data_IF_101976974042
#
_entry.id   IF_101976974042
#
_cell.length_a   1.000
_cell.length_b   1.000
_cell.length_c   1.000
_cell.angle_alpha   90.00
_cell.angle_beta   90.00
_cell.angle_gamma   90.00
#
_symmetry.space_group_name_H-M   'P 1'
#
loop_
_entity.id
_entity.type
_entity.pdbx_description
1 polymer ?
#
# COMPACT_ATOMS: atom_id res chain seq x y z
N UNK A 1 66.92 1.18 -46.92
CA UNK A 1 65.30 0.81 -47.05
C UNK A 1 65.07 1.25 -45.49
N UNK A 2 63.60 1.91 -45.35
CA UNK A 2 63.54 2.36 -43.61
C UNK A 2 62.67 1.42 -42.99
N UNK A 3 63.22 1.14 -42.03
CA UNK A 3 62.35 0.34 -40.89
C UNK A 3 60.96 0.45 -41.15
N UNK A 4 60.40 -0.83 -40.01
CA UNK A 4 59.03 -0.75 -40.17
C UNK A 4 58.50 -1.57 -38.89
N UNK A 5 58.42 -0.69 -38.01
CA UNK A 5 58.35 -0.38 -36.34
C UNK A 5 57.45 -1.56 -36.19
N UNK A 6 57.50 -2.73 -34.82
CA UNK A 6 55.99 -3.33 -34.69
C UNK A 6 55.66 -2.29 -33.55
N UNK A 7 54.24 -2.53 -33.64
CA UNK A 7 53.46 -1.84 -32.93
C UNK A 7 53.68 -2.17 -31.27
N UNK A 8 54.00 -0.89 -30.73
CA UNK A 8 54.02 -1.60 -28.94
C UNK A 8 53.02 -1.94 -28.46
N UNK A 9 53.08 -3.14 -27.58
CA UNK A 9 52.46 -3.58 -26.48
C UNK A 9 51.44 -2.51 -25.85
N UNK A 10 50.26 -2.69 -25.84
CA UNK A 10 49.33 -1.85 -25.07
C UNK A 10 49.38 -2.33 -23.61
N UNK A 11 50.28 -1.43 -22.95
CA UNK A 11 50.00 -2.23 -21.45
C UNK A 11 48.89 -2.08 -20.65
N UNK A 12 48.51 -3.00 -20.87
CA UNK A 12 46.76 -2.97 -20.31
C UNK A 12 46.70 -3.08 -19.23
N UNK A 13 46.63 -1.73 -18.41
CA UNK A 13 46.89 -1.22 -16.71
C UNK A 13 46.45 0.14 -16.61
N UNK A 14 44.99 0.93 -16.86
CA UNK A 14 45.15 1.25 -15.39
C UNK A 14 44.89 0.68 -14.42
N UNK A 15 45.83 0.41 -13.13
CA UNK A 15 45.06 0.12 -11.51
C UNK A 15 44.53 1.06 -11.53
N UNK A 16 43.08 1.56 -11.83
CA UNK A 16 41.78 2.34 -11.20
C UNK A 16 41.97 2.59 -9.67
N UNK A 17 42.97 3.06 -9.12
CA UNK A 17 43.21 3.03 -7.65
C UNK A 17 41.91 3.57 -7.18
N UNK A 18 41.17 3.32 -6.76
CA UNK A 18 39.75 3.83 -5.75
C UNK A 18 40.39 4.88 -4.90
N UNK A 19 39.64 5.85 -5.03
CA UNK A 19 40.29 6.84 -4.05
C UNK A 19 40.10 6.58 -2.58
N UNK A 20 40.84 7.05 -1.85
CA UNK A 20 41.24 6.40 0.15
C UNK A 20 39.39 6.54 0.30
N UNK A 21 39.07 7.90 0.44
CA UNK A 21 37.82 7.88 1.10
C UNK A 21 36.26 6.81 0.51
N UNK A 22 36.79 6.66 -0.64
CA UNK A 22 35.61 5.93 -1.15
C UNK A 22 35.65 4.43 -0.99
N UNK A 23 37.22 3.78 -0.52
CA UNK A 23 37.75 2.44 0.04
C UNK A 23 37.04 2.62 1.24
N UNK A 24 37.27 3.50 2.18
CA UNK A 24 36.83 3.65 3.92
C UNK A 24 34.86 3.81 3.79
N UNK A 25 34.84 4.07 2.93
CA UNK A 25 32.77 4.09 2.57
C UNK A 25 32.52 2.46 2.32
N UNK A 26 32.96 2.22 1.14
CA UNK A 26 32.65 0.84 1.05
C UNK A 26 33.21 0.24 2.24
N UNK A 27 34.33 0.07 3.15
CA UNK A 27 34.75 -0.91 4.24
C UNK A 27 32.94 -0.66 5.44
N UNK A 28 33.31 0.45 5.78
CA UNK A 28 32.26 0.99 6.46
C UNK A 28 30.53 0.51 6.25
N UNK A 29 30.53 0.32 4.73
CA UNK A 29 29.01 -0.27 4.55
C UNK A 29 28.88 -1.72 4.34
N UNK A 30 30.33 -2.09 4.15
CA UNK A 30 30.38 -3.51 4.14
C UNK A 30 30.27 -4.01 5.36
N UNK A 31 31.28 -3.38 6.61
CA UNK A 31 30.74 -3.96 8.22
C UNK A 31 29.38 -3.49 8.79
N UNK A 32 28.43 -2.42 8.07
CA UNK A 32 27.32 -2.04 8.56
C UNK A 32 26.01 -3.09 7.91
N UNK A 33 26.53 -3.85 7.09
CA UNK A 33 25.98 -4.94 6.14
C UNK A 33 25.85 -6.13 6.53
N UNK A 34 26.98 -6.90 7.28
CA UNK A 34 27.10 -7.67 7.86
C UNK A 34 26.68 -7.72 9.11
N UNK A 35 26.79 -6.52 9.72
CA UNK A 35 26.35 -6.09 11.25
C UNK A 35 24.57 -6.81 11.38
N UNK A 36 23.94 -6.74 10.05
CA UNK A 36 22.24 -5.92 9.89
C UNK A 36 22.37 -7.13 9.52
N UNK A 37 23.07 -8.32 8.83
CA UNK A 37 23.00 -9.70 7.96
C UNK A 37 22.73 -10.95 9.47
N UNK A 38 24.01 -10.45 10.19
CA UNK A 38 24.42 -11.00 11.81
C UNK A 38 22.50 -10.89 12.76
N UNK A 39 22.13 -9.69 13.12
CA UNK A 39 21.20 -9.44 13.39
C UNK A 39 20.19 -9.80 13.34
N UNK A 40 19.74 -10.01 11.79
CA UNK A 40 18.03 -10.23 11.13
C UNK A 40 17.90 -11.28 10.46
N UNK A 41 19.68 -11.32 9.48
CA UNK A 41 19.36 -12.16 8.43
C UNK A 41 19.08 -13.57 8.69
N UNK A 42 18.74 -14.27 9.63
CA UNK A 42 18.56 -15.48 10.41
C UNK A 42 19.45 -16.81 10.04
N UNK A 43 20.82 -16.23 9.90
CA UNK A 43 21.78 -17.18 9.64
C UNK A 43 22.15 -17.23 8.05
N UNK A 44 21.37 -16.60 7.34
CA UNK A 44 20.77 -16.89 5.56
C UNK A 44 21.66 -15.97 5.11
N UNK A 45 22.15 -16.13 3.53
CA UNK A 45 22.78 -14.83 3.13
C UNK A 45 21.77 -14.04 2.36
N UNK A 46 22.55 -12.65 1.95
CA UNK A 46 21.24 -11.96 1.39
C UNK A 46 20.64 -11.94 0.30
N UNK A 47 19.44 -12.43 0.39
CA UNK A 47 18.66 -12.48 -0.90
C UNK A 47 17.80 -11.93 -1.37
N UNK A 48 17.94 -10.79 -2.11
CA UNK A 48 16.55 -9.92 -2.28
C UNK A 48 15.42 -10.10 -2.33
N UNK A 49 15.06 -10.90 -3.38
CA UNK A 49 14.02 -11.53 -3.90
C UNK A 49 13.22 -12.49 -2.60
N UNK A 50 13.75 -12.88 -1.29
CA UNK A 50 13.28 -13.62 -0.44
C UNK A 50 12.94 -12.60 0.79
N UNK A 51 13.79 -11.55 0.93
CA UNK A 51 13.93 -10.49 1.58
C UNK A 51 12.68 -9.86 1.25
N UNK A 52 11.91 -9.91 -0.06
CA UNK A 52 10.83 -8.71 0.34
C UNK A 52 10.01 -10.11 -0.29
N UNK A 53 9.79 -10.64 -0.36
CA UNK A 53 8.74 -11.76 0.03
C UNK A 53 8.34 -12.22 1.68
N UNK A 54 9.33 -12.00 2.07
CA UNK A 54 9.23 -12.92 3.73
C UNK A 54 8.33 -10.96 4.29
N UNK A 55 8.72 -9.72 4.02
CA UNK A 55 7.86 -8.66 4.38
C UNK A 55 6.87 -8.69 3.78
N UNK A 56 6.55 -8.54 2.41
CA UNK A 56 5.35 -8.94 1.98
C UNK A 56 4.30 -9.84 2.68
N UNK A 57 5.10 -11.46 3.28
CA UNK A 57 4.05 -11.83 3.64
C UNK A 57 4.04 -11.51 5.25
N UNK A 58 4.43 -10.84 5.91
CA UNK A 58 4.54 -10.25 7.09
C UNK A 58 3.86 -9.21 6.95
N UNK A 59 3.42 -8.13 6.35
CA UNK A 59 2.49 -7.43 5.99
C UNK A 59 1.06 -7.93 5.73
N UNK A 60 0.85 -9.16 5.09
CA UNK A 60 -0.31 -9.35 4.66
C UNK A 60 -0.84 -10.20 6.09
N UNK A 61 -0.02 -10.87 6.71
CA UNK A 61 -0.27 -11.33 8.09
C UNK A 61 -0.73 -9.74 9.22
N UNK A 62 0.10 -8.76 9.01
CA UNK A 62 -0.37 -8.03 10.03
C UNK A 62 -1.39 -7.08 9.51
N UNK A 63 -2.21 -7.24 8.43
CA UNK A 63 -3.59 -6.68 7.65
C UNK A 63 -4.89 -7.97 7.88
N UNK A 64 -4.42 -8.90 8.04
CA UNK A 64 -5.22 -10.15 8.50
C UNK A 64 -5.44 -10.32 10.01
N UNK A 65 -4.26 -9.87 10.93
CA UNK A 65 -4.50 -9.03 12.00
C UNK A 65 -5.12 -7.85 12.73
N UNK A 66 -5.12 -7.09 12.00
CA UNK A 66 -5.74 -5.93 12.25
C UNK A 66 -7.11 -6.03 11.85
N UNK A 67 -7.89 -6.97 11.17
CA UNK A 67 -8.95 -7.09 10.87
C UNK A 67 -9.68 -8.00 11.72
N UNK A 68 -8.75 -9.53 12.47
CA UNK A 68 -9.11 -10.26 13.48
C UNK A 68 -9.36 -9.05 15.17
N UNK A 69 -8.10 -8.23 14.95
CA UNK A 69 -8.52 -7.32 16.81
C UNK A 69 -9.84 -6.68 16.13
N UNK A 70 -10.12 -5.98 14.83
CA UNK A 70 -11.11 -5.25 14.54
C UNK A 70 -12.65 -5.50 15.16
N UNK A 71 -12.78 -7.07 14.85
CA UNK A 71 -13.46 -7.78 15.20
C UNK A 71 -13.67 -7.61 16.96
N UNK A 72 -12.94 -7.89 17.73
CA UNK A 72 -12.30 -7.62 18.99
C UNK A 72 -13.57 -6.89 19.40
N UNK A 73 -12.68 -5.78 18.84
CA UNK A 73 -13.00 -4.06 19.59
C UNK A 73 -14.58 -4.10 19.11
N UNK A 74 -15.14 -4.72 18.10
CA UNK A 74 -16.52 -4.38 17.73
C UNK A 74 -16.82 -5.25 18.94
N UNK A 75 -16.55 -6.04 19.67
CA UNK A 75 -17.71 -7.58 20.39
C UNK A 75 -17.55 -6.56 21.90
N UNK A 76 -16.14 -5.80 22.11
CA UNK A 76 -15.76 -4.74 23.50
C UNK A 76 -16.85 -4.13 23.19
N UNK A 77 -17.11 -2.91 22.39
CA UNK A 77 -17.67 -1.86 22.02
C UNK A 77 -19.60 -2.62 22.70
N UNK A 78 -19.74 -3.59 22.02
CA UNK A 78 -20.97 -3.71 22.44
C UNK A 78 -21.60 -4.54 23.86
N UNK A 79 -20.71 -4.93 24.21
CA UNK A 79 -20.51 -5.37 25.39
C UNK A 79 -19.74 -4.60 26.99
N UNK A 80 -19.68 -3.39 26.73
CA UNK A 80 -18.68 -2.36 27.62
C UNK A 80 -19.40 -1.19 27.79
N UNK A 81 -19.79 -0.30 28.89
CA UNK A 81 -20.03 1.31 29.09
C UNK A 81 -19.24 1.91 27.96
N UNK A 82 -19.34 3.14 27.18
CA UNK A 82 -18.93 4.13 26.71
C UNK A 82 -17.62 4.12 27.18
N UNK A 83 -17.57 4.61 28.69
CA UNK A 83 -16.01 5.06 29.35
C UNK A 83 -15.21 3.55 29.91
N UNK A 84 -15.70 2.68 29.32
CA UNK A 84 -15.18 1.03 29.93
C UNK A 84 -14.33 1.26 28.70
N UNK A 85 -15.49 0.93 27.70
CA UNK A 85 -14.45 0.77 26.19
C UNK A 85 -13.39 1.59 25.93
N UNK A 86 -13.64 2.90 26.48
CA UNK A 86 -12.90 3.82 26.05
C UNK A 86 -11.15 3.40 26.95
N UNK A 87 -11.48 3.57 27.94
CA UNK A 87 -10.21 3.04 29.12
C UNK A 87 -9.84 1.88 28.59
N UNK A 88 -10.49 0.36 28.35
CA UNK A 88 -9.58 -0.56 27.67
C UNK A 88 -9.12 -0.44 26.63
N UNK A 89 -9.65 0.85 25.69
CA UNK A 89 -8.68 0.97 23.93
C UNK A 89 -7.47 1.60 24.87
N UNK A 90 -7.95 2.62 25.24
CA UNK A 90 -6.66 3.30 25.62
C UNK A 90 -5.60 2.99 26.57
N UNK A 91 -6.12 2.37 27.56
CA UNK A 91 -5.54 2.27 28.68
C UNK A 91 -4.58 0.28 28.59
N UNK A 92 -5.23 0.03 28.23
CA UNK A 92 -4.87 -1.42 28.10
C UNK A 92 -4.36 -2.10 27.04
N UNK A 93 -5.17 -1.88 26.05
CA UNK A 93 -4.30 -1.80 24.25
C UNK A 93 -3.60 -0.45 23.76
N UNK A 94 -2.79 0.24 24.58
CA UNK A 94 -2.36 1.34 23.87
C UNK A 94 -2.66 2.20 22.97
N UNK A 95 -3.81 1.62 22.17
CA UNK A 95 -4.28 2.61 21.10
C UNK A 95 -5.26 3.63 21.46
N UNK A 96 -5.49 4.87 20.21
CA UNK A 96 -6.29 5.48 20.33
C UNK A 96 -7.70 5.26 19.80
N UNK A 97 -8.62 5.95 20.27
CA UNK A 97 -9.73 5.57 19.71
C UNK A 97 -10.24 5.50 18.10
N UNK A 98 -9.57 6.41 17.46
CA UNK A 98 -9.71 6.66 16.33
C UNK A 98 -9.19 5.50 15.12
N UNK A 99 -7.72 4.47 15.36
CA UNK A 99 -7.05 3.80 15.74
C UNK A 99 -8.10 2.41 15.29
N UNK A 100 -8.74 2.24 16.85
CA UNK A 100 -9.70 1.45 17.18
C UNK A 100 -10.71 1.53 16.30
N UNK A 101 -11.23 2.33 15.98
CA UNK A 101 -12.45 3.08 15.04
C UNK A 101 -12.41 2.88 13.42
N UNK A 102 -11.24 2.81 12.81
CA UNK A 102 -10.26 2.83 11.89
C UNK A 102 -10.76 0.67 11.76
N UNK A 103 -10.13 0.43 12.73
CA UNK A 103 -9.89 -1.18 12.28
C UNK A 103 -11.68 -1.73 12.73
N UNK A 104 -12.25 -1.47 13.29
CA UNK A 104 -13.96 -1.78 13.50
C UNK A 104 -14.57 -1.80 12.13
N UNK A 105 -13.86 -0.53 11.49
CA UNK A 105 -14.42 -0.69 10.31
C UNK A 105 -14.20 -1.27 9.14
N UNK A 106 -12.89 -1.42 9.21
CA UNK A 106 -12.33 -2.33 8.17
C UNK A 106 -12.63 -3.95 8.21
N UNK A 107 -13.06 -4.10 9.52
CA UNK A 107 -12.74 -5.52 9.66
C UNK A 107 -14.82 -5.51 9.40
N UNK A 108 -15.77 -4.67 9.51
CA UNK A 108 -17.32 -4.83 9.26
C UNK A 108 -17.12 -4.49 7.64
N UNK A 109 -16.36 -3.94 7.20
CA UNK A 109 -16.19 -3.58 5.33
C UNK A 109 -15.50 -5.44 4.95
N UNK A 110 -14.07 -5.67 5.74
CA UNK A 110 -13.66 -6.68 4.38
C UNK A 110 -14.32 -8.39 4.77
N UNK A 111 -14.96 -8.14 6.14
CA UNK A 111 -15.43 -9.63 6.72
C UNK A 111 -17.00 -9.49 6.51
N UNK A 112 -17.34 -8.92 5.49
CA UNK A 112 -19.11 -9.13 5.23
C UNK A 112 -19.15 -10.16 4.23
N UNK A 113 -19.73 -11.48 3.96
CA UNK A 113 -20.15 -11.88 3.28
C UNK A 113 -19.53 -11.92 1.62
N UNK A 114 -19.81 -11.04 0.76
CA UNK A 114 -19.11 -10.88 -0.07
C UNK A 114 -17.86 -10.31 -0.60
N UNK A 115 -16.82 -9.77 0.64
CA UNK A 115 -15.97 -9.48 0.54
C UNK A 115 -14.82 -10.47 0.89
N UNK A 116 -15.21 -11.44 2.01
CA UNK A 116 -14.68 -12.88 2.84
C UNK A 116 -14.00 -13.72 1.97
N UNK A 117 -14.69 -13.99 0.82
CA UNK A 117 -14.13 -15.39 0.14
C UNK A 117 -13.13 -14.32 -0.41
N UNK A 118 -12.99 -13.32 -0.98
CA UNK A 118 -11.83 -12.35 -1.52
C UNK A 118 -10.83 -11.44 -0.28
N UNK A 119 -10.92 -12.57 0.79
CA UNK A 119 -10.14 -11.39 1.75
C UNK A 119 -8.55 -11.69 0.81
N UNK A 120 -7.99 -12.30 0.95
CA UNK A 120 -6.67 -12.85 0.73
C UNK A 120 -6.27 -11.58 -0.46
N UNK A 121 -6.67 -11.51 -1.39
CA UNK A 121 -6.85 -10.52 -2.13
C UNK A 121 -6.67 -9.30 -2.16
N UNK A 122 -6.80 -9.01 -1.00
CA UNK A 122 -6.53 -7.55 -0.33
C UNK A 122 -5.76 -7.17 0.57
N UNK A 123 -5.81 -8.63 1.61
CA UNK A 123 -4.59 -8.85 2.26
C UNK A 123 -3.31 -8.93 2.04
N UNK A 124 -3.08 -9.16 1.02
CA UNK A 124 -1.95 -9.39 0.31
C UNK A 124 -1.24 -7.37 0.08
N UNK A 125 -2.13 -6.37 -0.18
CA UNK A 125 -1.85 -4.89 -0.24
C UNK A 125 -1.37 -4.21 1.06
N UNK A 126 -1.54 -4.97 1.91
CA UNK A 126 -0.96 -4.26 3.33
C UNK A 126 -2.38 -3.91 4.00
N UNK A 127 -2.09 -3.36 5.31
CA UNK A 127 -3.15 -2.91 6.32
C UNK A 127 -3.33 -1.39 5.44
N UNK A 128 -2.39 -0.48 5.17
CA UNK A 128 -2.54 0.86 4.69
C UNK A 128 -3.38 1.28 3.53
N UNK A 129 -3.40 0.20 2.37
CA UNK A 129 -4.06 0.17 1.33
C UNK A 129 -5.72 -0.36 1.70
N UNK A 130 -5.85 -1.00 2.57
CA UNK A 130 -7.15 -1.41 2.78
C UNK A 130 -7.49 -0.45 3.80
N UNK A 131 -7.05 0.38 4.82
CA UNK A 131 -8.14 1.62 4.91
C UNK A 131 -8.16 3.14 3.73
N UNK A 132 -7.71 2.96 2.78
CA UNK A 132 -8.03 4.01 1.83
C UNK A 132 -9.04 3.18 0.75
N UNK A 133 -9.21 2.01 0.49
CA UNK A 133 -10.02 1.51 -0.36
C UNK A 133 -11.69 1.03 0.37
N UNK A 134 -11.27 0.75 1.81
CA UNK A 134 -12.88 0.44 2.55
C UNK A 134 -13.91 1.58 2.56
N UNK A 135 -13.49 2.58 1.88
CA UNK A 135 -14.20 3.67 1.61
C UNK A 135 -14.93 3.57 0.08
N UNK A 136 -15.05 2.54 -0.66
CA UNK A 136 -15.08 3.04 -1.89
C UNK A 136 -16.60 1.52 -1.62
N UNK A 137 -17.45 1.68 -2.62
CA UNK A 137 -18.45 0.30 -2.27
C UNK A 137 -18.24 -1.35 -2.44
N UNK A 138 -18.81 -1.97 -1.53
CA UNK A 138 -18.75 -3.34 -1.71
C UNK A 138 -18.88 -4.05 -2.97
N UNK A 139 -19.63 -3.71 -3.67
CA UNK A 139 -19.19 -4.39 -5.33
C UNK A 139 -18.42 -4.09 -5.93
N UNK A 140 -17.55 -2.79 -6.24
CA UNK A 140 -16.89 -2.44 -6.81
C UNK A 140 -14.91 -2.85 -6.28
N UNK A 141 -15.27 -3.18 -5.31
CA UNK A 141 -14.67 -3.79 -4.27
C UNK A 141 -14.09 -5.67 -4.88
N UNK A 142 -15.56 -6.20 -4.95
CA UNK A 142 -15.78 -7.08 -5.15
C UNK A 142 -15.62 -7.37 -6.57
N UNK A 143 -15.54 -6.87 -7.47
CA UNK A 143 -15.60 -6.51 -9.21
C UNK A 143 -13.69 -6.09 -9.07
N UNK A 144 -13.09 -5.58 -8.14
CA UNK A 144 -11.67 -5.89 -8.49
C UNK A 144 -10.73 -7.00 -8.09
N UNK A 145 -11.17 -7.27 -7.03
CA UNK A 145 -10.78 -8.83 -6.34
C UNK A 145 -10.88 -9.86 -7.36
N UNK A 146 -11.53 -9.79 -8.81
CA UNK A 146 -12.25 -10.59 -9.71
C UNK A 146 -11.46 -10.20 -11.00
N UNK A 147 -10.66 -9.05 -11.00
CA UNK A 147 -9.63 -8.68 -12.06
C UNK A 147 -10.68 -7.31 -12.89
N UNK A 148 -11.17 -6.85 -11.88
CA UNK A 148 -12.27 -5.37 -12.52
C UNK A 148 -11.01 -4.41 -11.98
N UNK A 149 -11.50 -3.23 -12.22
CA UNK A 149 -11.09 -2.12 -11.80
C UNK A 149 -11.57 -1.22 -10.80
N UNK A 150 -10.74 -0.43 -9.64
CA UNK A 150 -11.22 0.70 -9.16
C UNK A 150 -10.55 2.55 -9.14
N UNK A 151 -10.98 3.34 -9.16
CA UNK A 151 -10.95 4.07 -10.21
C UNK A 151 -9.88 4.61 -10.87
N UNK A 152 -10.29 3.33 -11.63
CA UNK A 152 -9.22 2.76 -13.55
C UNK A 152 -8.38 2.12 -12.87
N UNK A 153 -8.19 1.70 -12.11
CA UNK A 153 -6.94 1.19 -11.27
C UNK A 153 -6.95 -0.27 -11.44
N UNK A 154 -6.31 -1.15 -11.55
CA UNK A 154 -6.40 -2.96 -11.96
C UNK A 154 -5.50 -2.92 -10.14
N UNK A 155 -5.72 -4.41 -9.73
CA UNK A 155 -5.60 -4.93 -8.26
C UNK A 155 -3.74 -4.55 -8.50
N UNK A 156 -2.99 -5.29 -9.37
CA UNK A 156 -2.18 -5.32 -9.86
C UNK A 156 -1.28 -3.24 -10.41
N UNK A 157 -1.78 -2.62 -10.62
CA UNK A 157 -1.59 -1.27 -10.40
C UNK A 157 -1.47 -0.79 -9.08
N UNK A 158 -2.74 -0.64 -8.46
CA UNK A 158 -2.86 -0.45 -6.65
C UNK A 158 -1.52 -1.20 -5.94
N UNK A 159 -0.91 -2.32 -6.33
CA UNK A 159 0.03 -2.86 -5.72
C UNK A 159 1.10 -2.33 -5.43
N UNK A 160 1.91 -2.03 -7.23
CA UNK A 160 2.75 -1.31 -7.69
C UNK A 160 2.54 -0.23 -7.08
N UNK A 161 1.68 1.06 -6.51
CA UNK A 161 1.77 2.28 -6.15
C UNK A 161 1.85 2.36 -4.68
N UNK A 162 2.53 3.43 -4.57
CA UNK A 162 2.47 3.91 -3.09
C UNK A 162 1.03 4.07 -2.60
N UNK A 163 0.73 4.15 -0.98
CA UNK A 163 -0.82 4.26 -0.45
C UNK A 163 -0.92 5.99 -0.90
N UNK A 164 0.09 7.03 -1.03
CA UNK A 164 -0.03 8.43 -1.52
C UNK A 164 -0.93 8.31 -2.69
N UNK A 165 -0.09 7.30 -3.76
CA UNK A 165 -0.67 7.79 -5.34
C UNK A 165 -2.21 7.00 -4.90
N UNK A 166 -2.83 5.64 -4.71
CA UNK A 166 -3.57 5.45 -4.50
C UNK A 166 -4.64 6.31 -3.66
N UNK A 167 -4.34 6.98 -2.74
CA UNK A 167 -5.54 8.11 -2.35
C UNK A 167 -5.68 9.14 -2.97
N UNK A 168 -4.48 9.86 -3.93
CA UNK A 168 -4.93 10.38 -4.87
C UNK A 168 -5.85 10.47 -6.03
N UNK A 169 -5.52 8.77 -6.67
CA UNK A 169 -6.63 8.24 -7.39
C UNK A 169 -7.46 8.09 -7.00
N UNK A 170 -7.92 7.61 -6.20
CA UNK A 170 -9.44 7.71 -5.46
C UNK A 170 -10.42 9.16 -5.15
N UNK A 171 -9.45 10.26 -4.95
CA UNK A 171 -10.07 11.45 -4.88
C UNK A 171 -10.04 11.63 -5.65
N UNK A 172 -9.38 11.83 -6.81
CA UNK A 172 -9.85 12.33 -8.09
C UNK A 172 -10.55 11.73 -9.41
N UNK A 173 -10.94 10.21 -9.18
CA UNK A 173 -12.03 10.00 -9.56
C UNK A 173 -13.37 10.04 -8.75
N UNK A 174 -13.09 10.59 -7.39
CA UNK A 174 -14.44 10.76 -6.89
C UNK A 174 -15.17 12.39 -7.63
N UNK A 175 -14.02 13.07 -7.37
CA UNK A 175 -13.61 14.38 -7.96
C UNK A 175 -14.67 14.68 -9.67
N UNK A 176 -14.38 13.89 -10.05
CA UNK A 176 -14.49 13.32 -11.57
C UNK A 176 -15.93 13.38 -11.22
N UNK A 177 -16.31 11.99 -10.71
CA UNK A 177 -17.96 11.63 -10.80
C UNK A 177 -18.71 12.95 -10.33
N UNK A 178 -18.65 13.59 -8.98
CA UNK A 178 -19.07 15.02 -9.16
C UNK A 178 -19.42 15.43 -9.70
N UNK A 179 -18.03 16.20 -10.58
CA UNK A 179 -18.42 16.86 -11.43
C UNK A 179 -19.35 16.82 -12.73
N UNK A 180 -19.33 15.63 -13.01
CA UNK A 180 -20.40 14.99 -14.34
C UNK A 180 -21.82 14.47 -13.72
N UNK A 181 -21.43 14.48 -12.46
CA UNK A 181 -23.24 15.08 -11.88
C UNK A 181 -23.93 15.99 -11.47
N UNK A 182 -22.98 16.91 -11.76
CA UNK A 182 -23.29 18.28 -11.63
C UNK A 182 -23.32 18.84 -12.94
N UNK A 183 -22.92 18.58 -13.78
CA UNK A 183 -22.62 18.67 -15.15
C UNK A 183 -24.16 18.40 -15.82
N UNK A 184 -24.48 16.75 -15.69
CA UNK A 184 -25.69 16.42 -15.57
C UNK A 184 -27.20 16.90 -15.34
N UNK A 185 -26.93 17.35 -13.98
CA UNK A 185 -28.14 18.06 -13.34
C UNK A 185 -28.57 19.41 -13.86
N UNK A 186 -27.20 20.24 -13.90
CA UNK A 186 -27.49 20.99 -14.92
C UNK A 186 -27.86 21.38 -16.34
N UNK A 187 -27.50 20.47 -17.15
CA UNK A 187 -28.12 20.51 -18.28
C UNK A 187 -29.41 19.64 -18.23
N UNK A 188 -29.87 18.96 -17.68
CA UNK A 188 -31.25 18.42 -17.38
C UNK A 188 -31.80 19.69 -17.09
N UNK A 189 -31.68 20.52 -15.69
CA UNK A 189 -32.13 21.70 -15.65
C UNK A 189 -32.14 22.80 -16.78
N UNK A 190 -32.11 22.90 -17.75
CA UNK A 190 -32.06 23.77 -18.53
C UNK A 190 -32.38 23.04 -19.47
N UNK A 191 -32.60 21.94 -19.75
CA UNK A 191 -33.37 21.32 -20.45
C UNK A 191 -35.16 21.19 -20.54
N UNK A 192 -35.06 21.30 -18.80
CA UNK A 192 -36.79 21.52 -18.29
C UNK A 192 -36.95 23.09 -18.67
N UNK A 193 -36.42 23.76 -18.31
CA UNK A 193 -36.55 25.31 -18.16
C UNK A 193 -36.72 25.80 -19.73
N UNK A 194 -36.38 25.47 -20.87
CA UNK A 194 -36.66 24.89 -22.25
C UNK A 194 -37.97 24.81 -22.66
N UNK A 195 -38.03 23.59 -22.26
CA UNK A 195 -39.59 22.76 -22.20
C UNK A 195 -40.64 23.71 -22.07
N UNK A 196 -40.98 24.18 -20.40
CA UNK A 196 -41.79 25.22 -19.68
C UNK A 196 -41.93 26.33 -20.79
N UNK A 197 -40.76 26.99 -21.56
CA UNK A 197 -41.02 28.15 -21.97
C UNK A 197 -41.39 28.14 -23.77
N UNK A 198 -41.50 26.48 -24.33
CA UNK A 198 -42.32 26.32 -25.22
C UNK A 198 -43.85 25.86 -25.18
N UNK A 199 -44.62 25.09 -23.83
CA UNK A 199 -45.72 25.10 -23.64
C UNK A 199 -46.39 26.87 -23.49
#
# INVERSE_FOLDING_TARGET
MARRALPEKIDMTPEYQVAPDLQDNMNTLAIHQRDIMEKYGEGLPYERERIVHEARFYMAQSAEAMLEAGKRLIILKENEPHGEFMNIVTGQLGINYNTASKMMRASVKYLNPNLTRKLSTFTDLGKAKLFELMTEDDEELAELAEGGTIAGLTLDDVDRMSVRELRAAIRQSRQKLKESENDLNTSRQMVAEREEKIQ
#
